data_IF_718815024257
#
_entry.id   IF_718815024257
#
_cell.length_a   1.000
_cell.length_b   1.000
_cell.length_c   1.000
_cell.angle_alpha   90.00
_cell.angle_beta   90.00
_cell.angle_gamma   90.00
#
_symmetry.space_group_name_H-M   'P 1'
#
loop_
_entity.id
_entity.type
_entity.pdbx_description
1 polymer ?
#
# COMPACT_ATOMS: atom_id res chain seq x y z
N UNK A 1 -0.37 -22.25 2.06
CA UNK A 1 -0.34 -20.52 1.49
C UNK A 1 0.06 -20.57 2.63
N UNK A 2 1.69 -19.83 2.63
CA UNK A 2 1.68 -18.85 3.80
C UNK A 2 1.39 -17.53 3.59
N UNK A 3 0.09 -17.00 4.52
CA UNK A 3 -0.23 -15.52 4.05
C UNK A 3 0.67 -14.79 4.72
N UNK A 4 1.72 -14.52 4.27
CA UNK A 4 2.64 -13.49 4.83
C UNK A 4 2.47 -11.94 5.06
N UNK A 5 2.36 -11.56 6.37
CA UNK A 5 1.75 -10.39 7.11
C UNK A 5 2.64 -8.95 6.50
N UNK A 6 3.16 -9.08 5.22
CA UNK A 6 3.55 -7.96 4.80
C UNK A 6 2.78 -7.71 3.71
N UNK A 7 1.87 -8.33 3.19
CA UNK A 7 1.46 -8.20 2.11
C UNK A 7 0.33 -7.04 2.44
N UNK A 8 0.06 -5.86 1.72
CA UNK A 8 -0.49 -4.52 2.26
C UNK A 8 -1.06 -3.95 0.73
N UNK A 9 -2.31 -3.14 0.93
CA UNK A 9 -2.84 -2.32 0.01
C UNK A 9 -3.07 -1.42 0.44
N UNK A 10 -2.44 0.14 0.11
CA UNK A 10 -3.38 1.48 0.47
C UNK A 10 -4.30 1.73 -0.63
N UNK A 11 -4.94 2.44 -0.32
CA UNK A 11 -6.45 2.71 -1.01
C UNK A 11 -6.89 4.56 -0.77
N UNK A 12 -6.68 5.13 -1.80
CA UNK A 12 -7.12 6.13 -1.88
C UNK A 12 -8.65 7.01 -1.90
N UNK A 13 -9.07 7.11 -0.66
CA UNK A 13 -10.36 7.39 -0.54
C UNK A 13 -10.79 8.78 -1.88
N UNK A 14 -11.67 8.69 -2.85
CA UNK A 14 -11.79 9.95 -3.31
C UNK A 14 -12.47 11.27 -3.26
N UNK A 15 -11.65 12.14 -3.11
CA UNK A 15 -12.09 13.51 -2.18
C UNK A 15 -13.45 14.07 -3.35
N UNK A 16 -14.30 13.36 -2.10
CA UNK A 16 -15.86 14.35 -2.76
C UNK A 16 -15.65 16.33 -2.58
N UNK A 17 -15.43 16.18 -4.12
CA UNK A 17 -15.69 17.84 -4.32
C UNK A 17 -16.21 18.04 -6.63
N UNK A 18 -16.41 17.09 -6.66
CA UNK A 18 -17.15 17.32 -8.10
C UNK A 18 -18.89 16.47 -7.98
N UNK A 19 -19.37 17.72 -8.10
CA UNK A 19 -20.97 17.30 -7.98
C UNK A 19 -21.50 16.73 -9.12
N UNK A 20 -20.97 15.80 -10.27
CA UNK A 20 -21.47 14.75 -11.35
C UNK A 20 -19.80 14.14 -11.91
N UNK A 21 -19.55 12.91 -11.33
CA UNK A 21 -18.74 11.83 -11.79
C UNK A 21 -19.19 10.94 -10.80
N UNK A 22 -19.52 9.71 -11.27
CA UNK A 22 -19.67 8.42 -10.84
C UNK A 22 -19.24 7.52 -9.56
N UNK A 23 -19.81 7.65 -8.53
CA UNK A 23 -19.31 6.81 -7.46
C UNK A 23 -18.79 5.22 -7.78
N UNK A 24 -18.05 5.27 -7.20
CA UNK A 24 -17.05 4.06 -6.12
C UNK A 24 -15.85 3.46 -7.42
N UNK A 25 -14.61 3.93 -7.20
CA UNK A 25 -13.28 3.64 -7.61
C UNK A 25 -12.69 3.74 -6.07
N UNK A 26 -12.31 2.82 -5.35
CA UNK A 26 -11.68 2.62 -4.40
C UNK A 26 -10.36 2.34 -5.04
N UNK A 27 -9.42 3.30 -4.99
CA UNK A 27 -7.88 3.10 -5.75
C UNK A 27 -7.05 2.82 -5.06
N UNK A 28 -6.61 1.92 -5.33
CA UNK A 28 -4.99 1.27 -5.12
C UNK A 28 -4.24 2.19 -5.20
N UNK A 29 -3.79 3.07 -4.37
CA UNK A 29 -2.50 3.62 -4.73
C UNK A 29 -1.12 3.14 -4.42
N UNK A 30 -1.29 2.14 -3.42
CA UNK A 30 0.25 1.52 -3.26
C UNK A 30 -0.01 0.09 -2.97
N UNK A 31 0.64 -0.86 -3.65
CA UNK A 31 0.80 -2.29 -3.60
C UNK A 31 1.98 -2.69 -2.90
N UNK A 32 1.80 -3.32 -1.79
CA UNK A 32 2.94 -4.07 -1.47
C UNK A 32 3.21 -5.21 -1.36
N UNK A 33 3.93 -6.19 -1.55
CA UNK A 33 3.65 -7.60 -1.12
C UNK A 33 5.41 -8.36 -1.53
N UNK A 34 5.59 -9.57 -0.93
CA UNK A 34 6.69 -10.48 -0.60
C UNK A 34 6.14 -11.91 -2.42
N UNK A 35 7.28 -12.05 -2.87
CA UNK A 35 7.14 -12.59 -4.02
C UNK A 35 8.93 -13.71 -4.10
N UNK A 36 9.22 -13.58 -2.91
CA UNK A 36 10.49 -14.63 -2.75
C UNK A 36 11.16 -14.23 -1.37
N UNK A 37 12.16 -14.89 -1.13
CA UNK A 37 12.99 -14.96 0.05
C UNK A 37 13.25 -13.99 1.25
N UNK A 38 14.07 -12.71 0.08
CA UNK A 38 13.33 -11.45 0.88
C UNK A 38 13.52 -10.17 -0.56
N UNK A 39 12.69 -11.09 -1.67
CA UNK A 39 12.37 -10.07 -3.08
C UNK A 39 10.87 -9.23 -2.84
N UNK A 40 10.46 -8.30 -2.99
CA UNK A 40 9.12 -7.74 -2.72
C UNK A 40 8.97 -7.05 -3.90
N UNK A 41 7.66 -6.90 -4.32
CA UNK A 41 6.89 -5.80 -5.02
C UNK A 41 6.66 -5.11 -4.36
N UNK A 42 6.47 -3.15 -4.75
CA UNK A 42 6.05 -2.41 -4.79
C UNK A 42 5.55 -1.62 -5.64
N UNK A 43 4.19 -1.68 -5.88
CA UNK A 43 3.58 -0.73 -7.34
C UNK A 43 2.81 0.18 -6.50
N UNK A 44 3.23 1.28 -7.29
CA UNK A 44 2.68 2.62 -6.87
C UNK A 44 2.32 3.48 -7.71
N UNK A 45 0.93 4.47 -7.45
CA UNK A 45 -0.03 5.22 -8.44
C UNK A 45 0.08 6.37 -7.96
N UNK A 46 0.22 8.02 -8.43
CA UNK A 46 -0.15 8.90 -8.34
C UNK A 46 -1.36 9.26 -7.42
N UNK A 47 -1.50 9.93 -6.35
CA UNK A 47 -0.56 10.89 -5.76
C UNK A 47 0.72 10.86 -5.24
N UNK A 48 1.39 9.54 -4.37
CA UNK A 48 2.07 8.89 -4.15
C UNK A 48 3.76 8.87 -4.77
N UNK A 49 4.75 9.78 -4.53
CA UNK A 49 5.72 9.65 -4.75
C UNK A 49 6.68 8.21 -5.03
N UNK A 50 7.59 7.58 -5.42
CA UNK A 50 8.17 6.52 -5.48
C UNK A 50 8.86 6.66 -3.90
N UNK A 51 9.47 7.30 -3.68
CA UNK A 51 10.17 7.89 -2.77
C UNK A 51 9.62 7.70 -1.23
N UNK A 52 7.93 8.50 -1.38
CA UNK A 52 7.14 7.77 0.11
C UNK A 52 6.38 6.91 -0.21
N UNK A 53 6.30 6.28 -1.22
CA UNK A 53 5.58 4.83 -1.47
C UNK A 53 6.94 4.09 -0.60
N UNK A 54 7.88 3.92 -0.76
CA UNK A 54 9.35 3.79 -0.57
C UNK A 54 9.23 3.15 1.42
N UNK A 55 9.28 4.62 1.29
CA UNK A 55 9.26 5.16 2.67
C UNK A 55 8.36 3.97 3.76
N UNK A 56 7.25 4.12 3.45
CA UNK A 56 5.77 3.52 3.79
C UNK A 56 6.24 2.31 3.75
N UNK A 57 6.74 1.67 2.79
CA UNK A 57 6.73 0.00 3.01
C UNK A 57 8.21 -0.14 3.83
N UNK A 58 8.89 0.41 4.30
CA UNK A 58 9.96 -0.01 5.20
C UNK A 58 9.30 -0.03 6.65
N UNK A 59 8.28 1.11 6.75
CA UNK A 59 7.89 0.67 8.07
C UNK A 59 7.35 -0.96 8.09
N UNK A 60 6.69 -1.35 7.23
CA UNK A 60 6.52 -2.60 6.95
C UNK A 60 7.21 -3.60 7.78
N UNK A 61 8.92 -3.13 7.71
CA UNK A 61 10.24 -3.98 8.36
C UNK A 61 10.20 -3.86 10.09
N UNK A 62 9.72 -2.71 10.09
CA UNK A 62 9.93 -1.91 11.53
C UNK A 62 9.02 -2.63 12.41
N UNK A 63 9.31 -3.10 13.74
CA UNK A 63 8.39 -3.48 15.24
C UNK A 63 7.49 -4.31 14.85
N UNK A 64 8.15 -5.61 14.71
CA UNK A 64 7.64 -6.76 16.04
C UNK A 64 8.25 -6.26 17.54
N UNK A 65 8.13 -5.40 17.68
CA UNK A 65 8.38 -5.09 19.40
C UNK A 65 7.61 -4.46 19.87
N UNK A 66 7.29 -5.33 20.62
CA UNK A 66 5.86 -5.94 22.02
C UNK A 66 4.22 -6.16 21.46
N UNK A 67 4.15 -7.42 20.43
CA UNK A 67 3.54 -8.44 21.32
C UNK A 67 3.06 -9.72 20.59
N UNK A 68 3.09 -10.35 21.14
CA UNK A 68 2.31 -11.83 20.86
C UNK A 68 0.98 -12.09 20.71
#
# INVERSE_FOLDING_TARGET
MVAFVKNFQLIAPVSTGEPWGVQDDETVILQFGKIGEDVFTMDYRQPVSAFQAFAICLTSFGSKLACE
#
